data_IF_054975718702
#
_entry.id   IF_054975718702
#
_cell.length_a   1.000
_cell.length_b   1.000
_cell.length_c   1.000
_cell.angle_alpha   90.00
_cell.angle_beta   90.00
_cell.angle_gamma   90.00
#
_symmetry.space_group_name_H-M   'P 1'
#
loop_
_entity.id
_entity.type
_entity.pdbx_description
1 polymer ?
#
# COMPACT_ATOMS: atom_id res chain seq x y z
N UNK A 1 71.19 37.13 19.91
CA UNK A 1 71.46 38.89 19.47
C UNK A 1 70.52 38.65 17.98
N UNK A 2 69.44 40.28 18.15
CA UNK A 2 69.11 40.65 17.15
C UNK A 2 67.78 40.01 16.83
N UNK A 3 66.43 40.20 16.72
CA UNK A 3 65.26 40.32 16.02
C UNK A 3 64.71 40.90 15.00
N UNK A 4 64.25 39.83 14.04
CA UNK A 4 63.68 40.57 13.19
C UNK A 4 62.32 40.36 12.73
N UNK A 5 61.34 41.60 12.99
CA UNK A 5 59.90 41.59 12.88
C UNK A 5 59.75 41.22 11.41
N UNK A 6 58.82 40.64 10.79
CA UNK A 6 58.03 40.99 9.22
C UNK A 6 56.26 40.62 10.05
N UNK A 7 56.07 41.94 9.36
CA UNK A 7 54.48 42.04 9.45
C UNK A 7 53.83 41.33 8.96
N UNK A 8 52.91 40.20 8.32
CA UNK A 8 52.27 39.80 7.06
C UNK A 8 50.85 40.71 7.31
N UNK A 9 50.62 41.70 5.89
CA UNK A 9 49.56 42.68 5.99
C UNK A 9 48.55 41.11 5.18
N UNK A 10 47.29 40.78 5.93
CA UNK A 10 46.00 40.30 5.45
C UNK A 10 45.68 41.27 4.77
N UNK A 11 45.87 40.82 2.86
CA UNK A 11 44.61 40.87 2.09
C UNK A 11 43.27 40.55 2.11
N UNK A 12 42.45 41.37 2.30
CA UNK A 12 40.82 40.77 2.26
C UNK A 12 40.27 40.49 1.00
N UNK A 13 39.90 39.47 0.78
CA UNK A 13 39.53 39.06 -0.27
C UNK A 13 37.92 39.00 -0.11
N UNK A 14 36.95 39.63 -1.00
CA UNK A 14 35.66 39.99 -0.91
C UNK A 14 34.86 38.38 -1.20
N UNK A 15 33.88 38.27 0.30
CA UNK A 15 33.40 36.89 -0.22
C UNK A 15 32.21 37.02 -1.15
N UNK A 16 32.24 36.25 -2.13
CA UNK A 16 31.42 35.60 -3.08
C UNK A 16 29.77 35.23 -2.35
N UNK A 17 28.63 35.93 -2.24
CA UNK A 17 27.31 35.16 -2.08
C UNK A 17 26.92 34.15 -2.82
N UNK A 18 27.46 32.85 -2.80
CA UNK A 18 26.83 31.73 -2.89
C UNK A 18 25.15 31.13 -2.48
N UNK A 19 24.48 31.74 -3.81
CA UNK A 19 23.19 31.31 -3.64
C UNK A 19 23.15 30.03 -3.57
N UNK A 20 23.14 29.72 -2.11
CA UNK A 20 22.06 28.26 -1.39
C UNK A 20 20.57 28.41 -2.24
N UNK A 21 20.18 27.41 -2.67
CA UNK A 21 18.59 27.38 -2.65
C UNK A 21 18.09 26.69 -1.79
N UNK A 22 17.03 27.89 -1.20
CA UNK A 22 16.41 27.72 0.10
C UNK A 22 15.35 26.58 -0.19
N UNK A 23 16.04 25.26 0.49
CA UNK A 23 14.80 23.70 0.50
C UNK A 23 14.30 24.47 1.60
N UNK A 24 13.14 24.81 2.05
CA UNK A 24 12.45 25.36 2.65
C UNK A 24 11.89 23.77 3.59
N UNK A 25 12.77 23.54 4.52
CA UNK A 25 12.26 22.55 5.51
C UNK A 25 10.35 22.08 5.76
N UNK A 26 9.57 22.50 5.01
CA UNK A 26 8.37 22.51 5.56
C UNK A 26 8.13 21.48 6.87
N UNK A 27 7.65 22.23 7.96
CA UNK A 27 7.51 21.30 9.41
C UNK A 27 6.58 20.44 8.72
N UNK A 28 6.85 19.50 9.43
CA UNK A 28 5.53 18.20 9.44
C UNK A 28 4.90 18.15 10.39
N UNK A 29 4.21 19.21 10.56
CA UNK A 29 3.17 19.14 11.41
C UNK A 29 1.81 19.35 10.42
N UNK A 30 1.12 18.19 10.68
CA UNK A 30 -0.27 18.04 10.34
C UNK A 30 -0.56 18.33 8.98
N UNK A 31 0.32 17.59 7.79
CA UNK A 31 -0.78 17.82 6.72
C UNK A 31 -1.95 16.48 6.50
N UNK A 32 -2.82 16.73 6.82
CA UNK A 32 -3.66 16.06 6.41
C UNK A 32 -4.32 16.68 4.97
N UNK A 33 -4.40 15.16 4.15
CA UNK A 33 -4.29 15.59 2.66
C UNK A 33 -5.55 16.28 2.15
N UNK A 34 -5.36 17.21 1.52
CA UNK A 34 -6.47 17.76 1.17
C UNK A 34 -7.17 17.10 0.54
N UNK A 35 -8.56 16.82 0.86
CA UNK A 35 -9.75 16.17 0.09
C UNK A 35 -9.62 16.41 -1.91
N UNK A 36 -8.63 14.87 -2.29
CA UNK A 36 -9.16 14.98 -4.04
C UNK A 36 -9.98 14.62 -4.74
N UNK A 37 -10.10 15.92 -5.55
CA UNK A 37 -11.26 15.57 -6.77
C UNK A 37 -11.65 13.97 -7.06
N UNK A 38 -12.97 13.32 -7.03
CA UNK A 38 -13.37 12.12 -7.70
C UNK A 38 -14.06 12.25 -9.18
N UNK A 39 -14.07 11.07 -9.86
CA UNK A 39 -14.80 11.16 -11.01
C UNK A 39 -16.34 12.05 -10.67
N UNK A 40 -16.47 11.49 -9.62
CA UNK A 40 -18.10 12.07 -9.01
C UNK A 40 -18.27 13.34 -9.48
N UNK A 41 -16.92 14.40 -8.50
CA UNK A 41 -17.32 15.85 -8.82
C UNK A 41 -17.65 16.36 -9.93
N UNK A 42 -17.16 15.74 -11.09
CA UNK A 42 -17.41 15.83 -12.33
C UNK A 42 -18.66 16.01 -12.88
N UNK A 43 -19.31 17.06 -13.79
CA UNK A 43 -20.35 16.99 -14.84
C UNK A 43 -20.43 15.91 -15.87
N UNK A 44 -21.38 16.10 -16.27
CA UNK A 44 -21.92 14.62 -17.38
C UNK A 44 -21.13 15.71 -19.36
N UNK A 45 -21.34 16.79 -18.70
CA UNK A 45 -20.55 17.92 -19.64
C UNK A 45 -19.33 17.82 -19.79
N UNK A 46 -18.38 17.72 -18.29
CA UNK A 46 -17.22 17.61 -18.29
C UNK A 46 -16.43 15.83 -19.01
N UNK A 47 -17.33 14.79 -19.15
CA UNK A 47 -16.89 13.77 -19.58
C UNK A 47 -17.28 13.24 -20.97
N UNK A 48 -18.50 13.77 -21.88
CA UNK A 48 -18.95 13.16 -22.62
C UNK A 48 -18.49 14.03 -24.12
N UNK A 49 -17.79 12.42 -24.56
CA UNK A 49 -16.81 13.03 -25.82
C UNK A 49 -15.26 13.19 -25.40
N UNK A 50 -15.33 13.14 -23.94
CA UNK A 50 -14.11 13.39 -23.60
C UNK A 50 -12.93 12.11 -23.72
N UNK A 51 -12.01 12.34 -24.41
CA UNK A 51 -10.90 11.33 -24.33
C UNK A 51 -10.04 11.00 -22.76
N UNK A 52 -10.24 10.06 -21.77
CA UNK A 52 -9.85 10.07 -20.58
C UNK A 52 -9.24 8.87 -20.39
N UNK A 53 -7.73 9.31 -20.19
CA UNK A 53 -6.87 7.89 -19.73
C UNK A 53 -7.01 8.00 -18.46
N UNK A 54 -7.08 6.76 -17.78
CA UNK A 54 -7.44 5.90 -16.73
C UNK A 54 -6.60 4.97 -16.35
N UNK A 55 -5.70 5.65 -15.29
CA UNK A 55 -4.63 4.03 -14.89
C UNK A 55 -5.23 3.48 -13.85
N UNK A 56 -5.40 2.14 -14.56
CA UNK A 56 -5.35 1.18 -12.91
C UNK A 56 -4.24 0.58 -13.28
N UNK A 57 -4.59 -0.55 -12.13
CA UNK A 57 -3.52 -1.54 -11.60
C UNK A 57 -4.22 -2.87 -11.66
N UNK A 58 -4.05 -3.51 -13.41
CA UNK A 58 -4.10 -4.71 -13.71
C UNK A 58 -3.21 -5.62 -13.46
N UNK A 59 -1.82 -5.51 -12.96
CA UNK A 59 -0.95 -6.07 -12.72
C UNK A 59 -1.63 -7.57 -11.70
N UNK A 60 -2.01 -8.53 -12.60
CA UNK A 60 -2.68 -9.57 -12.31
C UNK A 60 -1.83 -10.56 -12.12
N UNK A 61 -1.76 -12.08 -11.04
CA UNK A 61 -1.06 -13.08 -11.43
C UNK A 61 -1.33 -13.64 -12.82
N UNK A 62 -0.63 -14.58 -13.50
CA UNK A 62 -0.57 -15.28 -14.67
C UNK A 62 -0.10 -16.36 -14.53
N UNK A 63 -0.43 -17.54 -15.12
CA UNK A 63 -0.04 -19.15 -15.49
C UNK A 63 0.03 -18.97 -17.22
N UNK A 64 0.94 -18.61 -17.52
CA UNK A 64 1.14 -18.55 -19.19
C UNK A 64 0.70 -17.22 -19.30
N UNK A 65 -0.79 -17.60 -19.85
CA UNK A 65 -1.46 -16.45 -20.49
C UNK A 65 -2.88 -16.13 -20.03
N UNK A 66 -3.16 -17.11 -18.73
CA UNK A 66 -4.40 -17.48 -18.36
C UNK A 66 -4.48 -17.12 -16.82
N UNK A 67 -5.00 -15.74 -16.33
CA UNK A 67 -5.02 -14.63 -15.36
C UNK A 67 -5.59 -16.07 -14.07
N UNK A 68 -4.88 -16.12 -13.19
CA UNK A 68 -5.57 -16.89 -11.98
C UNK A 68 -5.85 -16.03 -11.27
N UNK A 69 -6.14 -14.80 -10.97
CA UNK A 69 -6.76 -14.26 -9.52
C UNK A 69 -6.87 -12.94 -10.78
N UNK A 70 -8.03 -12.31 -11.01
CA UNK A 70 -8.79 -11.39 -11.87
C UNK A 70 -9.14 -9.93 -11.12
N UNK A 71 -9.58 -9.95 -9.70
CA UNK A 71 -9.97 -9.13 -8.75
C UNK A 71 -9.23 -7.59 -8.75
N UNK A 72 -8.09 -7.25 -9.35
CA UNK A 72 -7.78 -6.12 -9.73
C UNK A 72 -8.10 -5.33 -11.18
N UNK A 73 -8.56 -6.07 -11.58
CA UNK A 73 -9.35 -5.77 -12.60
C UNK A 73 -11.03 -5.81 -12.41
N UNK A 74 -11.43 -6.44 -12.10
CA UNK A 74 -13.21 -6.47 -11.06
C UNK A 74 -12.84 -5.31 -10.51
N UNK A 75 -11.98 -4.86 -9.40
CA UNK A 75 -11.81 -3.80 -9.11
C UNK A 75 -12.04 -2.31 -9.88
N UNK A 76 -11.66 -2.19 -11.21
CA UNK A 76 -11.29 -1.20 -11.49
C UNK A 76 -13.21 -1.07 -12.70
N UNK A 77 -13.71 -2.04 -12.61
CA UNK A 77 -15.11 -1.90 -13.34
C UNK A 77 -15.46 -1.16 -13.14
N UNK A 78 -15.79 -0.59 -11.40
CA UNK A 78 -17.05 0.47 -11.85
C UNK A 78 -16.47 1.51 -11.97
N UNK A 79 -15.01 2.34 -12.09
CA UNK A 79 -14.67 3.43 -12.53
C UNK A 79 -14.62 3.49 -14.32
N UNK A 80 -14.57 2.30 -14.68
CA UNK A 80 -14.73 2.39 -16.40
C UNK A 80 -15.97 2.50 -16.66
N UNK A 81 -17.21 1.41 -16.00
CA UNK A 81 -18.21 1.68 -16.47
C UNK A 81 -19.24 3.36 -16.18
N UNK A 82 -18.77 3.79 -14.92
CA UNK A 82 -19.26 5.44 -14.72
C UNK A 82 -18.85 5.94 -15.84
N UNK A 83 -17.52 5.87 -16.77
CA UNK A 83 -17.00 6.86 -17.23
C UNK A 83 -17.68 6.60 -18.71
N UNK A 84 -17.48 5.55 -18.80
CA UNK A 84 -18.10 4.95 -20.08
C UNK A 84 -19.89 5.18 -20.49
N UNK A 85 -20.64 5.25 -19.44
CA UNK A 85 -22.00 5.32 -19.70
C UNK A 85 -21.92 6.82 -18.99
N UNK A 86 -21.30 7.84 -18.91
CA UNK A 86 -20.98 9.39 -18.87
C UNK A 86 -20.25 9.79 -20.65
N UNK A 87 -20.42 8.92 -21.67
CA UNK A 87 -20.34 8.81 -23.02
C UNK A 87 -18.66 9.57 -23.27
N UNK A 88 -17.66 8.97 -21.84
CA UNK A 88 -16.58 9.28 -22.28
C UNK A 88 -15.91 8.18 -23.14
N UNK A 89 -15.00 8.55 -23.80
CA UNK A 89 -14.09 7.61 -24.56
C UNK A 89 -13.06 7.21 -23.44
N UNK A 90 -12.75 6.16 -22.85
CA UNK A 90 -12.00 5.63 -21.63
C UNK A 90 -10.70 4.60 -22.56
N UNK A 91 -9.49 5.18 -22.36
CA UNK A 91 -8.65 4.63 -22.61
C UNK A 91 -7.47 4.24 -20.80
N UNK A 92 -7.49 2.57 -20.91
CA UNK A 92 -6.62 2.26 -19.97
C UNK A 92 -5.73 1.95 -20.03
N UNK A 93 -4.61 2.25 -19.21
CA UNK A 93 -3.41 2.48 -19.12
C UNK A 93 -2.79 1.43 -17.54
N UNK A 94 -2.03 0.87 -17.61
CA UNK A 94 -1.58 -0.33 -16.49
C UNK A 94 -0.21 -0.22 -17.12
N UNK A 95 0.29 -1.22 -16.28
CA UNK A 95 1.72 -2.43 -15.88
C UNK A 95 1.42 -3.71 -15.67
N UNK A 96 2.44 -4.62 -15.86
CA UNK A 96 2.51 -6.14 -16.17
C UNK A 96 3.29 -6.48 -15.91
N UNK A 97 4.06 -6.95 -14.75
CA UNK A 97 5.10 -7.60 -13.83
C UNK A 97 6.52 -6.36 -13.98
N UNK A 98 7.84 -7.18 -14.88
CA UNK A 98 8.79 -6.26 -14.54
C UNK A 98 9.64 -7.06 -15.63
N UNK A 99 9.04 -6.61 -17.20
CA UNK A 99 9.94 -7.07 -17.80
C UNK A 99 11.08 -5.68 -18.25
N UNK A 100 12.14 -6.26 -18.40
CA UNK A 100 13.76 -5.65 -18.12
C UNK A 100 13.85 -4.98 -19.62
N UNK A 101 14.04 -5.99 -20.81
CA UNK A 101 14.70 -5.58 -22.23
C UNK A 101 13.75 -4.59 -23.44
N UNK A 102 12.33 -4.28 -22.66
CA UNK A 102 11.17 -3.65 -23.93
C UNK A 102 10.13 -4.55 -24.30
N UNK A 103 9.70 -4.97 -24.97
CA UNK A 103 8.21 -5.68 -24.77
C UNK A 103 8.42 -7.26 -25.02
N UNK A 104 7.96 -7.60 -23.94
CA UNK A 104 8.07 -9.17 -23.72
C UNK A 104 6.45 -10.01 -23.95
N UNK A 105 6.19 -10.76 -24.80
CA UNK A 105 4.58 -11.29 -25.03
C UNK A 105 4.16 -11.73 -23.74
N UNK A 106 5.23 -12.40 -22.63
CA UNK A 106 4.55 -12.83 -21.33
C UNK A 106 4.02 -11.53 -20.61
N UNK A 107 4.39 -10.26 -20.82
CA UNK A 107 3.81 -9.28 -20.07
C UNK A 107 2.62 -7.97 -20.95
N UNK A 108 2.33 -8.64 -22.13
CA UNK A 108 1.65 -8.15 -22.66
C UNK A 108 0.28 -8.39 -21.82
N UNK A 109 -0.30 -6.89 -22.08
CA UNK A 109 -1.49 -6.58 -21.17
C UNK A 109 -2.96 -6.97 -22.08
N UNK A 110 -2.65 -8.33 -22.90
CA UNK A 110 -3.60 -8.42 -23.94
C UNK A 110 -4.46 -9.59 -23.36
N UNK A 111 -4.16 -10.08 -22.58
CA UNK A 111 -5.58 -10.99 -21.59
C UNK A 111 -6.13 -10.16 -20.63
N UNK A 112 -5.73 -9.13 -19.88
CA UNK A 112 -6.25 -8.25 -19.54
C UNK A 112 -7.17 -7.60 -19.93
N UNK A 113 -6.98 -6.99 -21.16
CA UNK A 113 -8.36 -6.18 -22.16
C UNK A 113 -9.53 -7.04 -22.37
N UNK A 114 -9.00 -8.57 -22.84
CA UNK A 114 -10.15 -9.60 -23.34
C UNK A 114 -10.97 -9.85 -21.92
N UNK A 115 -10.31 -9.97 -20.62
CA UNK A 115 -10.86 -10.01 -19.10
C UNK A 115 -11.44 -9.31 -19.14
N UNK A 116 -11.32 -7.88 -19.13
CA UNK A 116 -11.95 -6.64 -18.59
C UNK A 116 -13.17 -6.57 -20.42
N UNK A 117 -13.21 -6.75 -21.14
CA UNK A 117 -14.21 -7.13 -22.14
C UNK A 117 -15.75 -7.92 -21.73
N UNK A 118 -14.95 -9.19 -20.99
CA UNK A 118 -15.69 -9.80 -20.32
C UNK A 118 -16.92 -9.75 -19.20
N UNK A 119 -16.12 -8.52 -18.37
CA UNK A 119 -16.93 -7.74 -17.44
C UNK A 119 -17.53 -6.80 -17.54
N UNK A 120 -16.99 -6.36 -18.94
CA UNK A 120 -17.80 -5.04 -19.28
C UNK A 120 -19.16 -5.70 -20.46
N UNK A 121 -18.87 -7.24 -20.71
CA UNK A 121 -19.92 -7.02 -21.47
C UNK A 121 -19.96 -6.32 -23.15
N UNK A 122 -19.13 -5.91 -23.56
CA UNK A 122 -18.55 -5.22 -24.57
C UNK A 122 -16.91 -5.90 -25.09
N UNK A 123 -16.60 -5.43 -26.47
CA UNK A 123 -15.04 -5.88 -26.55
C UNK A 123 -13.94 -4.45 -26.39
N UNK A 124 -13.15 -4.79 -25.17
CA UNK A 124 -12.04 -3.73 -25.20
C UNK A 124 -10.92 -3.95 -26.30
N UNK A 125 -10.51 -2.75 -26.88
CA UNK A 125 -9.98 -2.81 -27.99
C UNK A 125 -8.20 -2.70 -27.34
N UNK A 126 -7.40 -3.55 -27.64
CA UNK A 126 -5.81 -3.49 -27.28
C UNK A 126 -4.99 -2.81 -28.27
N UNK A 127 -4.68 -1.34 -28.26
CA UNK A 127 -3.92 -0.65 -28.51
C UNK A 127 -2.38 -1.41 -28.86
N UNK A 128 -1.64 -1.24 -29.81
CA UNK A 128 -0.65 -2.00 -30.28
C UNK A 128 0.78 -1.70 -29.55
N UNK A 129 0.75 -0.51 -28.84
CA UNK A 129 1.74 0.36 -27.86
C UNK A 129 1.06 1.49 -26.70
N UNK A 130 1.90 1.57 -25.92
CA UNK A 130 1.05 2.99 -24.78
C UNK A 130 1.56 4.25 -25.41
N UNK A 131 2.23 4.74 -26.24
CA UNK A 131 2.34 6.13 -27.23
C UNK A 131 2.62 5.91 -28.38
N UNK A 132 2.79 7.06 -29.30
CA UNK A 132 2.70 7.07 -30.48
C UNK A 132 1.68 6.99 -31.69
N UNK A 133 1.58 7.16 -32.88
CA UNK A 133 1.23 7.84 -34.03
C UNK A 133 -0.15 6.56 -34.32
N UNK A 134 -0.01 5.04 -34.13
CA UNK A 134 -1.14 4.08 -34.03
C UNK A 134 -1.46 4.50 -33.41
N UNK A 135 -1.18 4.38 -31.91
CA UNK A 135 -2.14 4.69 -30.28
C UNK A 135 -3.03 6.26 -30.71
N UNK A 136 -2.69 7.11 -31.00
CA UNK A 136 -3.35 8.37 -31.25
C UNK A 136 -4.38 8.20 -32.20
N UNK A 137 -4.32 7.86 -33.63
CA UNK A 137 -5.15 6.73 -34.38
C UNK A 137 -6.64 6.19 -33.83
N UNK A 138 -6.00 5.29 -32.51
CA UNK A 138 -7.02 4.66 -32.60
C UNK A 138 -7.73 5.43 -31.23
N UNK A 139 -7.27 6.07 -30.46
CA UNK A 139 -7.98 6.96 -29.59
C UNK A 139 -8.86 7.87 -30.15
N UNK A 140 -8.38 8.80 -31.23
CA UNK A 140 -8.90 9.25 -31.84
C UNK A 140 -10.76 8.66 -32.93
N UNK A 141 -10.11 7.82 -33.36
CA UNK A 141 -11.36 7.07 -33.83
C UNK A 141 -12.07 6.20 -33.08
N UNK A 142 -11.83 6.23 -31.77
CA UNK A 142 -13.13 6.01 -30.16
C UNK A 142 -14.27 6.75 -30.62
N UNK A 143 -15.43 6.31 -29.89
CA UNK A 143 -16.75 6.96 -30.40
C UNK A 143 -17.13 7.10 -28.60
N UNK A 144 -18.25 7.46 -27.63
CA UNK A 144 -18.18 7.71 -26.76
C UNK A 144 -19.12 6.39 -26.14
N UNK A 145 -18.65 5.76 -24.85
CA UNK A 145 -18.55 4.67 -24.46
C UNK A 145 -17.49 3.32 -24.84
N UNK A 146 -16.67 3.98 -25.95
CA UNK A 146 -15.63 2.66 -26.07
C UNK A 146 -14.56 2.79 -25.04
N UNK A 147 -14.34 1.17 -25.32
CA UNK A 147 -13.05 1.47 -23.79
C UNK A 147 -11.54 0.59 -24.99
N UNK A 148 -10.56 1.42 -24.64
CA UNK A 148 -9.25 1.01 -25.24
C UNK A 148 -8.31 0.53 -23.54
N UNK A 149 -7.71 -0.26 -24.28
CA UNK A 149 -6.34 -0.42 -23.29
C UNK A 149 -5.12 -0.29 -24.19
N UNK A 150 -4.15 0.66 -23.62
CA UNK A 150 -2.73 0.41 -23.96
C UNK A 150 -2.18 -1.00 -23.93
N UNK A 151 -0.93 -1.13 -24.01
CA UNK A 151 0.11 -1.40 -24.26
C UNK A 151 1.08 -1.63 -22.37
N UNK A 152 1.50 -2.57 -22.24
CA UNK A 152 2.28 -1.87 -20.80
C UNK A 152 3.31 -1.06 -20.68
N UNK A 153 3.07 -0.21 -19.87
CA UNK A 153 3.38 0.82 -19.91
C UNK A 153 5.47 0.76 -19.49
N UNK A 154 5.23 -0.44 -18.62
CA UNK A 154 6.79 -0.75 -18.09
C UNK A 154 7.38 -1.76 -19.19
N UNK A 155 6.87 -1.50 -20.71
CA UNK A 155 7.73 -1.66 -21.69
C UNK A 155 8.84 -0.82 -22.10
N UNK A 156 9.12 0.69 -21.60
CA UNK A 156 9.77 1.58 -21.67
C UNK A 156 10.42 2.07 -20.34
N UNK A 157 11.54 1.88 -19.93
CA UNK A 157 12.12 2.35 -18.45
C UNK A 157 11.90 3.79 -18.47
N UNK A 158 11.42 4.50 -19.45
CA UNK A 158 11.42 5.93 -19.17
C UNK A 158 9.76 6.13 -17.84
N UNK A 159 9.14 5.39 -18.48
CA UNK A 159 8.04 5.13 -17.06
C UNK A 159 8.07 5.33 -15.62
N UNK A 160 9.07 4.10 -15.66
CA UNK A 160 9.53 4.48 -14.20
C UNK A 160 10.56 5.42 -13.49
N UNK A 161 11.26 6.09 -14.61
CA UNK A 161 12.19 7.38 -14.38
C UNK A 161 11.07 8.58 -14.49
N UNK A 162 9.93 8.70 -15.12
CA UNK A 162 9.09 9.60 -15.01
C UNK A 162 9.80 10.44 -15.96
N UNK A 163 10.16 10.37 -17.24
CA UNK A 163 10.73 10.96 -17.96
C UNK A 163 10.09 11.88 -19.05
N UNK A 164 10.26 13.16 -19.03
CA UNK A 164 9.12 14.72 -19.28
C UNK A 164 8.53 13.96 -20.86
N UNK A 165 9.80 13.30 -22.06
CA UNK A 165 9.78 13.03 -23.15
C UNK A 165 8.18 11.41 -23.19
N UNK A 166 8.71 11.11 -22.11
CA UNK A 166 7.58 9.76 -22.44
C UNK A 166 6.23 10.34 -21.94
N UNK A 167 6.15 11.17 -20.77
CA UNK A 167 4.99 11.77 -20.44
C UNK A 167 4.29 12.09 -21.37
N UNK A 168 4.70 13.27 -22.08
CA UNK A 168 4.15 14.03 -23.24
C UNK A 168 3.41 13.32 -24.08
N UNK A 169 4.22 12.45 -24.92
CA UNK A 169 3.82 11.62 -25.35
C UNK A 169 2.56 10.57 -25.11
N UNK A 170 2.84 9.81 -23.83
CA UNK A 170 1.67 9.13 -23.17
C UNK A 170 0.62 9.98 -22.82
N UNK A 171 0.74 11.48 -22.44
CA UNK A 171 -0.31 11.96 -22.58
C UNK A 171 -1.56 12.58 -24.05
N UNK A 172 -0.51 12.73 -24.90
CA UNK A 172 -1.02 13.80 -26.35
C UNK A 172 -2.10 13.16 -26.81
N UNK A 173 -2.72 12.09 -26.71
CA UNK A 173 -4.21 11.65 -27.69
C UNK A 173 -5.26 12.15 -26.37
N UNK A 174 -4.81 12.14 -25.17
CA UNK A 174 -5.92 12.46 -24.08
C UNK A 174 -6.37 14.50 -23.36
N UNK A 175 -7.40 14.41 -23.35
CA UNK A 175 -8.02 15.23 -22.36
C UNK A 175 -7.88 15.71 -21.05
N UNK A 176 -8.07 14.55 -20.43
CA UNK A 176 -7.98 14.60 -18.82
C UNK A 176 -7.39 13.20 -18.46
N UNK A 177 -6.84 12.93 -17.25
CA UNK A 177 -6.58 11.72 -16.53
C UNK A 177 -7.13 11.29 -15.62
N UNK A 178 -7.71 10.37 -14.87
CA UNK A 178 -8.02 9.37 -13.76
C UNK A 178 -7.10 8.60 -13.30
N UNK A 179 -6.58 8.34 -11.74
CA UNK A 179 -6.08 7.80 -11.32
C UNK A 179 -7.42 7.02 -10.82
N UNK A 180 -6.83 5.40 -10.63
CA UNK A 180 -7.21 4.34 -10.17
C UNK A 180 -6.63 3.46 -9.68
N UNK A 181 -5.33 3.61 -9.44
CA UNK A 181 -4.17 3.01 -9.50
C UNK A 181 -3.84 2.98 -8.18
N UNK A 182 -4.10 2.59 -6.69
CA UNK A 182 -3.85 3.06 -5.21
C UNK A 182 -2.35 2.38 -4.92
N UNK A 183 -2.32 0.89 -5.46
CA UNK A 183 -1.59 0.36 -5.24
C UNK A 183 -0.09 0.93 -6.01
N UNK A 184 -0.05 1.59 -7.24
CA UNK A 184 0.99 2.20 -7.23
C UNK A 184 1.35 3.97 -7.50
N UNK A 185 0.32 4.20 -6.35
CA UNK A 185 0.17 5.76 -6.10
C UNK A 185 1.11 5.99 -5.60
N UNK A 186 2.28 5.58 -4.47
CA UNK A 186 3.20 5.57 -3.80
C UNK A 186 4.82 6.11 -4.17
N UNK A 187 4.43 6.10 -6.09
CA UNK A 187 5.34 5.53 -6.90
C UNK A 187 5.44 7.53 -8.10
N UNK A 188 6.03 8.07 -7.85
CA UNK A 188 6.18 9.46 -9.01
C UNK A 188 6.33 8.70 -10.35
N UNK A 189 5.83 7.63 -11.04
CA UNK A 189 5.89 7.13 -12.78
C UNK A 189 5.25 7.90 -13.30
N UNK A 190 5.99 7.75 -14.65
CA UNK A 190 4.94 8.95 -15.76
C UNK A 190 3.59 8.51 -16.00
N UNK A 191 3.23 7.35 -15.70
CA UNK A 191 1.58 7.26 -15.93
C UNK A 191 0.63 7.00 -14.46
N UNK A 192 1.80 8.02 -13.58
CA UNK A 192 1.07 7.62 -12.41
C UNK A 192 0.76 9.66 -11.57
N UNK A 193 2.24 10.37 -11.62
CA UNK A 193 2.36 11.63 -11.51
C UNK A 193 2.33 12.42 -12.57
N UNK A 194 3.44 11.98 -13.25
CA UNK A 194 3.79 12.69 -14.73
C UNK A 194 2.85 13.41 -15.66
N UNK A 195 1.74 12.41 -16.05
CA UNK A 195 0.93 12.78 -16.96
C UNK A 195 -0.28 14.01 -16.22
N UNK A 196 0.07 14.01 -15.17
CA UNK A 196 -0.88 15.01 -14.30
C UNK A 196 -0.82 16.71 -14.60
N UNK A 197 0.63 16.64 -15.04
CA UNK A 197 1.41 17.98 -15.86
C UNK A 197 0.46 18.47 -16.76
N UNK A 198 0.41 17.51 -18.11
CA UNK A 198 -0.50 17.89 -18.98
C UNK A 198 -1.84 18.02 -19.25
N UNK A 199 -2.45 17.33 -18.43
CA UNK A 199 -3.84 16.35 -18.18
C UNK A 199 -4.64 16.67 -17.46
N UNK A 200 -5.40 18.13 -17.41
CA UNK A 200 -6.62 18.60 -16.54
C UNK A 200 -8.10 18.49 -16.98
N UNK A 201 -8.88 17.88 -16.31
CA UNK A 201 -8.70 17.86 -15.00
C UNK A 201 -8.07 16.57 -14.16
N UNK A 202 -7.21 16.31 -13.21
CA UNK A 202 -6.90 15.19 -13.04
C UNK A 202 -7.55 14.50 -11.94
N UNK A 203 -8.21 13.31 -11.47
CA UNK A 203 -9.19 13.30 -10.92
C UNK A 203 -8.88 11.79 -9.92
N UNK A 204 -9.11 11.36 -8.90
CA UNK A 204 -9.29 10.09 -8.44
C UNK A 204 -10.52 9.36 -9.24
N UNK A 205 -10.61 7.95 -9.70
CA UNK A 205 -11.48 7.07 -9.84
C UNK A 205 -11.88 6.54 -8.30
N UNK A 206 -13.19 5.74 -8.35
CA UNK A 206 -13.65 5.14 -7.18
C UNK A 206 -12.83 4.18 -6.30
N UNK A 207 -11.88 3.57 -6.95
CA UNK A 207 -11.17 2.43 -6.02
C UNK A 207 -10.07 3.28 -5.03
N UNK A 208 -9.31 4.70 -5.94
CA UNK A 208 -8.59 5.61 -5.66
C UNK A 208 -9.18 6.03 -4.17
N UNK A 209 -10.52 6.50 -4.52
CA UNK A 209 -10.87 7.46 -3.76
C UNK A 209 -11.63 6.62 -2.41
N UNK A 210 -11.69 5.54 -2.64
CA UNK A 210 -12.24 4.63 -1.57
C UNK A 210 -11.18 4.18 -0.42
N UNK A 211 -10.29 3.95 -1.19
CA UNK A 211 -8.99 3.91 -0.49
C UNK A 211 -8.49 4.90 0.64
N UNK A 212 -8.29 5.88 -0.06
CA UNK A 212 -8.24 7.49 0.84
C UNK A 212 -8.97 7.48 1.70
N UNK A 213 -10.41 7.37 1.85
CA UNK A 213 -11.87 7.41 2.83
C UNK A 213 -11.29 6.56 3.77
N UNK A 214 -11.13 5.23 3.35
CA UNK A 214 -10.79 4.59 4.24
C UNK A 214 -9.44 4.64 5.29
N UNK A 215 -8.25 4.72 4.43
CA UNK A 215 -6.86 4.51 5.03
C UNK A 215 -6.76 5.91 5.79
N UNK A 216 -6.97 7.11 4.41
CA UNK A 216 -6.60 8.44 5.46
C UNK A 216 -7.39 8.68 6.43
N UNK A 217 -8.51 8.71 5.99
CA UNK A 217 -10.15 8.91 6.39
C UNK A 217 -9.87 7.78 8.19
N UNK A 218 -9.47 6.81 8.38
CA UNK A 218 -9.11 5.96 9.42
C UNK A 218 -7.60 7.01 10.39
N UNK A 219 -7.23 6.86 9.47
CA UNK A 219 -5.91 7.54 10.29
C UNK A 219 -5.70 9.12 11.03
N UNK A 220 -6.87 10.20 10.33
CA UNK A 220 -7.04 11.47 10.53
C UNK A 220 -8.03 11.80 11.69
N UNK A 221 -9.30 10.96 11.22
CA UNK A 221 -10.57 11.17 12.21
C UNK A 221 -11.37 9.50 12.36
N UNK A 222 -10.14 8.89 12.83
CA UNK A 222 -10.89 7.40 12.56
C UNK A 222 -11.90 7.57 14.53
N UNK A 223 -12.64 6.60 14.64
CA UNK A 223 -13.06 6.71 15.77
C UNK A 223 -12.43 6.10 17.21
N UNK A 224 -12.39 6.34 18.18
CA UNK A 224 -11.40 6.25 18.70
C UNK A 224 -12.62 5.17 19.85
N UNK A 225 -12.09 4.28 21.08
CA UNK A 225 -10.66 4.06 20.88
C UNK A 225 -10.32 3.63 19.79
N UNK A 226 -9.06 3.49 19.33
CA UNK A 226 -8.37 2.95 17.81
C UNK A 226 -6.83 2.25 18.05
N UNK A 227 -6.93 0.78 17.25
CA UNK A 227 -6.11 -0.01 17.73
C UNK A 227 -5.38 0.12 16.16
N UNK A 228 -4.39 -0.45 15.80
CA UNK A 228 -3.50 -1.08 15.25
C UNK A 228 -3.29 -2.89 15.45
N UNK A 229 -2.97 -3.70 14.47
CA UNK A 229 -2.15 -4.84 14.96
C UNK A 229 -1.65 -5.04 13.40
N UNK A 230 -0.34 -5.17 13.82
CA UNK A 230 1.06 -5.40 13.05
C UNK A 230 1.78 -6.79 13.40
N UNK A 231 1.74 -7.29 12.39
CA UNK A 231 2.38 -8.79 12.16
C UNK A 231 3.40 -8.77 11.21
N UNK A 232 4.26 -10.03 10.51
CA UNK A 232 4.62 -9.81 9.71
C UNK A 232 6.39 -10.72 10.14
N UNK A 233 7.21 -11.05 9.35
CA UNK A 233 8.28 -11.78 9.95
C UNK A 233 9.29 -10.82 10.32
N UNK A 234 9.69 -9.36 10.50
CA UNK A 234 10.65 -8.16 10.61
C UNK A 234 10.04 -7.29 11.33
N UNK A 235 10.94 -6.77 11.57
CA UNK A 235 10.84 -5.48 13.05
C UNK A 235 11.42 -3.85 11.62
N UNK A 236 12.39 -4.47 11.37
CA UNK A 236 13.32 -3.55 10.15
C UNK A 236 12.11 -3.10 8.86
N UNK A 237 11.39 -3.94 8.88
CA UNK A 237 10.28 -3.76 7.60
C UNK A 237 9.19 -3.18 8.32
N UNK A 238 8.97 -2.66 9.37
CA UNK A 238 7.54 -2.34 9.98
C UNK A 238 8.04 -0.98 11.10
N UNK A 239 9.11 -0.61 11.52
CA UNK A 239 10.06 0.14 12.92
C UNK A 239 8.96 1.60 12.23
N UNK A 240 9.24 1.70 11.06
CA UNK A 240 8.33 3.02 10.79
C UNK A 240 6.84 3.56 10.79
N UNK A 241 6.16 2.10 10.25
CA UNK A 241 4.63 1.97 10.51
C UNK A 241 4.34 1.53 12.20
N UNK A 242 5.18 1.14 13.33
CA UNK A 242 5.07 1.41 14.33
C UNK A 242 5.03 2.77 14.63
N UNK A 243 6.22 3.37 14.38
CA UNK A 243 6.14 4.54 15.11
C UNK A 243 5.00 5.69 14.68
N UNK A 244 4.31 5.38 13.28
CA UNK A 244 3.56 6.64 12.71
C UNK A 244 1.95 6.06 13.82
N UNK A 245 1.50 4.79 14.16
CA UNK A 245 0.96 4.36 14.43
C UNK A 245 0.50 4.47 15.87
N UNK A 246 1.92 4.34 16.82
CA UNK A 246 2.18 4.83 18.02
C UNK A 246 1.52 6.20 18.36
N UNK A 247 1.60 7.13 17.39
CA UNK A 247 1.30 8.69 17.60
C UNK A 247 -0.11 8.99 17.19
N UNK A 248 -1.34 7.35 16.98
CA UNK A 248 -2.36 7.64 16.16
C UNK A 248 -3.32 6.81 17.08
N UNK A 249 -2.48 5.56 17.36
CA UNK A 249 -3.58 4.48 18.27
C UNK A 249 -3.46 4.53 19.76
N UNK A 250 -4.22 3.99 20.35
CA UNK A 250 -4.46 3.55 21.69
C UNK A 250 -3.82 2.49 22.30
N UNK A 251 -4.24 1.36 21.04
CA UNK A 251 -3.72 0.24 21.41
C UNK A 251 -2.85 -0.52 20.28
N UNK A 252 -1.72 -1.53 20.74
CA UNK A 252 -1.09 -1.86 18.88
C UNK A 252 -0.78 -3.20 19.59
N UNK A 253 -1.08 -4.27 18.94
CA UNK A 253 -1.32 -5.75 18.85
C UNK A 253 0.15 -6.15 18.06
N UNK A 254 0.94 -6.73 18.44
CA UNK A 254 2.28 -6.98 17.92
C UNK A 254 2.36 -8.49 17.91
N UNK A 255 1.84 -9.04 16.42
CA UNK A 255 2.36 -10.73 16.26
C UNK A 255 3.55 -10.87 15.01
N UNK A 256 2.85 -12.03 14.65
CA UNK A 256 4.17 -12.98 13.59
C UNK A 256 5.24 -12.68 14.08
N UNK A 257 6.80 -13.30 12.84
CA UNK A 257 7.81 -13.47 13.07
C UNK A 257 8.72 -12.22 14.27
N UNK A 258 8.01 -10.93 14.05
CA UNK A 258 8.61 -10.15 14.30
C UNK A 258 8.80 -10.23 15.95
N UNK A 259 7.85 -10.77 16.57
CA UNK A 259 7.15 -10.50 17.99
C UNK A 259 8.30 -10.90 18.86
N UNK A 260 9.42 -12.04 18.21
CA UNK A 260 10.52 -12.49 18.96
C UNK A 260 11.88 -11.16 19.19
N UNK A 261 11.67 -10.60 17.89
CA UNK A 261 12.70 -9.43 18.66
C UNK A 261 12.15 -8.77 19.67
N UNK A 262 10.88 -8.42 20.18
CA UNK A 262 10.30 -7.76 21.22
C UNK A 262 10.02 -9.07 22.58
N UNK A 263 10.08 -9.74 22.20
CA UNK A 263 10.34 -11.13 23.57
C UNK A 263 11.36 -11.06 23.71
N UNK A 264 12.69 -11.10 23.01
CA UNK A 264 14.09 -11.11 23.42
C UNK A 264 14.65 -9.89 24.08
N UNK A 265 13.58 -8.49 23.36
CA UNK A 265 14.35 -7.55 24.51
C UNK A 265 13.42 -7.31 25.45
N UNK A 266 12.32 -8.22 26.36
CA UNK A 266 12.17 -8.41 27.37
C UNK A 266 12.55 -9.04 28.72
N UNK A 267 14.34 -9.90 27.48
CA UNK A 267 14.49 -10.75 28.05
C UNK A 267 14.61 -12.71 28.21
N UNK A 268 13.34 -12.77 27.07
CA UNK A 268 12.87 -13.88 27.42
C UNK A 268 13.73 -14.78 26.19
N UNK A 269 13.69 -15.95 26.64
CA UNK A 269 14.41 -17.34 25.65
C UNK A 269 12.98 -17.50 24.65
N UNK A 270 13.72 -17.30 23.38
CA UNK A 270 13.24 -17.52 22.05
C UNK A 270 13.69 -18.73 21.18
N UNK A 271 14.36 -19.75 21.58
CA UNK A 271 14.95 -20.85 21.34
C UNK A 271 15.71 -20.81 20.07
N UNK A 272 15.22 -21.09 18.51
CA UNK A 272 15.31 -20.84 17.73
C UNK A 272 14.92 -19.97 16.59
N UNK A 273 13.93 -19.20 17.13
CA UNK A 273 12.68 -18.27 16.35
C UNK A 273 13.38 -17.03 15.88
N UNK A 274 12.65 -16.75 14.54
CA UNK A 274 12.96 -15.55 14.06
C UNK A 274 13.60 -14.33 14.85
N UNK A 275 15.11 -13.95 15.11
CA UNK A 275 14.96 -12.63 15.90
C UNK A 275 15.73 -11.45 14.60
N UNK A 276 15.74 -10.11 14.74
CA UNK A 276 16.89 -9.37 14.28
C UNK A 276 17.53 -8.87 15.05
N UNK A 277 18.63 -9.20 15.58
CA UNK A 277 19.51 -8.78 16.96
C UNK A 277 20.20 -7.55 16.72
N UNK A 278 19.90 -6.91 15.80
CA UNK A 278 20.40 -5.26 15.79
C UNK A 278 19.14 -4.68 15.93
N UNK A 279 17.97 -5.29 15.76
CA UNK A 279 16.69 -4.51 16.06
C UNK A 279 15.82 -4.32 17.66
N UNK A 280 16.98 -5.51 18.17
CA UNK A 280 16.49 -5.69 19.94
C UNK A 280 16.34 -4.24 20.23
N UNK A 281 17.34 -3.11 20.36
CA UNK A 281 17.42 -2.24 21.27
C UNK A 281 16.36 -1.18 20.67
N UNK A 282 16.07 -1.46 18.99
CA UNK A 282 14.91 -0.64 18.92
C UNK A 282 13.61 -0.85 19.00
N UNK A 283 13.09 -2.44 19.74
CA UNK A 283 12.15 -2.85 19.91
C UNK A 283 12.05 -2.40 21.22
N UNK A 284 12.37 -2.13 22.08
CA UNK A 284 12.54 -1.97 23.39
C UNK A 284 12.43 -0.53 23.34
N UNK A 285 12.75 0.45 22.46
CA UNK A 285 12.63 1.53 22.56
C UNK A 285 11.47 1.93 21.82
N UNK A 286 10.96 1.07 21.25
CA UNK A 286 9.52 1.15 21.09
C UNK A 286 8.38 1.12 21.74
N UNK A 287 8.71 0.33 22.80
CA UNK A 287 7.86 -0.68 23.68
C UNK A 287 8.15 0.71 25.00
N UNK A 288 9.08 1.49 25.34
CA UNK A 288 9.03 2.51 25.73
C UNK A 288 8.53 3.70 25.67
N UNK A 289 8.84 3.72 24.40
CA UNK A 289 7.79 5.16 23.86
C UNK A 289 6.29 4.89 24.00
N UNK A 290 5.78 4.14 23.79
CA UNK A 290 4.55 3.45 23.94
C UNK A 290 4.09 3.87 25.61
N UNK A 291 4.72 3.52 26.00
CA UNK A 291 4.63 3.35 27.90
C UNK A 291 4.69 5.05 28.08
N UNK A 292 5.41 5.95 27.64
CA UNK A 292 5.31 7.51 27.59
C UNK A 292 4.17 7.95 27.09
N UNK A 293 3.98 7.75 26.34
CA UNK A 293 2.94 8.10 25.39
C UNK A 293 1.52 7.75 26.08
N UNK A 294 1.63 6.62 27.06
CA UNK A 294 0.08 5.97 27.72
C UNK A 294 -0.89 5.23 26.17
N UNK A 295 0.39 4.52 25.72
CA UNK A 295 -0.21 3.66 24.53
C UNK A 295 0.10 1.87 25.38
N UNK A 296 -0.39 1.47 24.76
CA UNK A 296 -0.76 -0.20 25.28
C UNK A 296 -0.10 -1.15 24.15
N UNK A 297 0.83 -1.76 23.88
CA UNK A 297 0.90 -2.51 23.17
C UNK A 297 0.89 -4.45 23.88
N UNK A 298 0.36 -4.77 22.98
CA UNK A 298 -0.19 -6.42 23.10
C UNK A 298 0.81 -7.06 22.86
N UNK A 299 1.70 -8.02 23.61
CA UNK A 299 2.67 -9.18 22.55
C UNK A 299 1.92 -10.47 23.62
N UNK A 300 2.21 -11.42 22.71
CA UNK A 300 1.62 -12.92 23.13
C UNK A 300 1.68 -13.11 24.18
N UNK A 301 1.11 -13.67 24.50
CA UNK A 301 1.28 -14.60 26.47
C UNK A 301 1.77 -15.94 25.46
N UNK A 302 1.30 -16.69 24.90
CA UNK A 302 1.43 -18.28 24.34
C UNK A 302 1.39 -18.00 22.92
N UNK A 303 2.32 -18.89 22.34
CA UNK A 303 2.74 -18.96 21.05
C UNK A 303 3.08 -20.86 21.25
N UNK A 304 2.29 -20.95 19.35
CA UNK A 304 2.63 -22.57 19.05
C UNK A 304 4.04 -22.03 18.76
N UNK A 305 4.81 -23.33 18.98
CA UNK A 305 5.96 -23.75 18.59
C UNK A 305 6.23 -25.09 17.87
N UNK A 306 7.21 -25.04 17.20
CA UNK A 306 7.63 -26.50 16.34
C UNK A 306 9.26 -26.66 16.47
N UNK A 307 9.07 -27.89 16.16
CA UNK A 307 10.97 -28.21 16.43
C UNK A 307 11.33 -28.10 15.03
N UNK A 308 10.93 -27.47 14.11
CA UNK A 308 11.28 -27.52 12.36
C UNK A 308 10.67 -26.64 12.06
N UNK A 309 10.71 -25.78 10.92
CA UNK A 309 9.85 -25.09 9.65
C UNK A 309 9.32 -25.78 8.82
N UNK A 310 8.32 -26.46 9.35
CA UNK A 310 7.79 -27.57 7.82
C UNK A 310 6.12 -28.08 8.33
N UNK A 311 5.30 -27.85 7.42
CA UNK A 311 3.79 -28.07 7.72
C UNK A 311 3.64 -29.19 8.64
N UNK A 312 4.51 -29.82 8.80
CA UNK A 312 4.19 -31.88 9.31
C UNK A 312 5.25 -31.84 10.91
N UNK A 313 5.46 -30.62 10.91
CA UNK A 313 6.79 -30.68 12.32
C UNK A 313 5.87 -30.57 13.43
N UNK A 314 6.67 -31.19 14.77
CA UNK A 314 6.35 -31.72 15.92
C UNK A 314 5.76 -30.03 16.58
N UNK A 315 4.24 -30.27 16.65
CA UNK A 315 4.38 -28.61 17.53
C UNK A 315 4.08 -28.73 18.84
N UNK A 316 3.37 -27.63 19.44
CA UNK A 316 3.33 -27.83 21.57
C UNK A 316 2.52 -26.38 21.25
N UNK A 317 2.16 -25.91 22.76
CA UNK A 317 1.61 -24.14 22.78
C UNK A 317 2.42 -24.34 23.74
N UNK A 318 3.61 -22.90 24.17
CA UNK A 318 3.88 -22.79 25.28
C UNK A 318 3.86 -21.05 25.75
N UNK A 319 4.01 -20.80 27.11
CA UNK A 319 3.97 -19.87 27.40
C UNK A 319 5.28 -18.66 26.84
N UNK A 320 4.75 -17.26 26.05
CA UNK A 320 5.66 -16.79 25.47
C UNK A 320 7.23 -16.58 25.75
N UNK A 321 7.43 -16.55 27.33
CA UNK A 321 9.04 -16.92 27.95
C UNK A 321 9.37 -17.83 28.54
N UNK A 322 8.81 -18.95 27.88
CA UNK A 322 9.12 -20.49 28.27
C UNK A 322 9.58 -21.41 27.25
N UNK A 323 9.81 -20.57 25.84
CA UNK A 323 10.48 -21.65 24.80
C UNK A 323 11.54 -22.00 24.92
N UNK A 324 11.36 -22.96 24.68
CA UNK A 324 12.67 -23.94 25.01
C UNK A 324 13.98 -24.14 23.46
N UNK A 325 15.11 -24.34 24.14
CA UNK A 325 16.20 -24.35 22.93
C UNK A 325 15.67 -25.60 21.99
N UNK A 326 16.04 -25.06 20.92
CA UNK A 326 15.61 -26.03 19.57
C UNK A 326 14.39 -26.18 18.94
N UNK A 327 13.81 -25.07 19.62
CA UNK A 327 11.92 -25.03 19.09
C UNK A 327 11.94 -23.68 18.64
N UNK A 328 11.24 -23.22 17.83
CA UNK A 328 11.21 -21.83 16.83
C UNK A 328 9.27 -21.87 17.54
N UNK A 329 9.43 -20.39 17.62
CA UNK A 329 7.26 -19.96 17.32
C UNK A 329 7.14 -19.60 16.21
N UNK A 330 6.09 -19.97 15.53
CA UNK A 330 5.28 -20.09 14.12
C UNK A 330 4.29 -18.88 14.24
N UNK A 331 2.93 -18.85 15.63
CA UNK A 331 1.98 -18.53 15.17
C UNK A 331 1.59 -18.27 17.21
N UNK A 332 0.34 -17.43 16.90
CA UNK A 332 0.15 -17.41 18.33
C UNK A 332 -0.84 -18.40 19.23
N UNK A 333 -0.49 -18.39 20.33
CA UNK A 333 -1.51 -19.35 21.09
C UNK A 333 -2.73 -19.09 21.25
N UNK A 334 -3.82 -19.84 22.15
CA UNK A 334 -5.08 -19.86 21.84
C UNK A 334 -5.40 -18.71 23.18
N UNK A 335 -4.52 -18.22 24.17
CA UNK A 335 -4.77 -17.95 25.43
C UNK A 335 -4.20 -16.40 24.82
N UNK A 336 -3.27 -16.15 23.76
CA UNK A 336 -2.98 -14.67 23.23
C UNK A 336 -4.14 -14.19 22.16
N UNK A 337 -4.99 -15.11 21.53
CA UNK A 337 -6.10 -15.24 21.17
C UNK A 337 -7.28 -14.35 21.55
N UNK A 338 -7.62 -15.23 22.89
CA UNK A 338 -8.48 -14.84 23.53
C UNK A 338 -8.21 -13.32 24.22
N UNK A 339 -6.68 -13.20 24.46
CA UNK A 339 -6.56 -11.87 25.55
C UNK A 339 -6.76 -10.52 23.99
N UNK A 340 -6.16 -11.26 22.91
CA UNK A 340 -6.44 -10.08 21.75
C UNK A 340 -7.96 -10.07 21.44
N UNK A 341 -8.97 -10.54 21.80
CA UNK A 341 -10.45 -10.46 21.43
C UNK A 341 -10.63 -9.40 22.87
N UNK A 342 -10.56 -9.31 24.01
CA UNK A 342 -10.71 -8.54 25.57
C UNK A 342 -9.76 -7.43 24.74
N UNK A 343 -8.60 -7.18 24.42
CA UNK A 343 -8.12 -6.36 24.37
C UNK A 343 -8.43 -5.37 23.38
N UNK A 344 -9.24 -5.86 21.92
CA UNK A 344 -9.68 -5.23 21.07
C UNK A 344 -11.07 -4.36 20.99
N UNK A 345 -11.80 -5.11 22.06
CA UNK A 345 -13.45 -5.51 22.70
C UNK A 345 -14.25 -4.03 22.08
N UNK A 346 -13.48 -2.98 22.84
CA UNK A 346 -13.83 -2.05 22.92
C UNK A 346 -13.73 -0.69 21.38
N UNK A 347 -12.87 -1.62 20.67
CA UNK A 347 -12.20 -0.28 19.56
C UNK A 347 -13.35 -0.12 18.46
N UNK A 348 -13.64 0.81 18.13
CA UNK A 348 -14.11 1.16 17.13
C UNK A 348 -13.47 1.64 15.39
N UNK A 349 -12.58 1.50 15.69
CA UNK A 349 -11.50 0.85 14.39
C UNK A 349 -10.46 0.86 15.08
N UNK A 350 -10.10 -0.14 14.06
CA UNK A 350 -9.04 -1.25 13.94
C UNK A 350 -8.36 -1.18 12.59
N UNK A 351 -6.89 -0.97 12.24
CA UNK A 351 -6.23 -1.81 11.11
C UNK A 351 -5.59 -2.14 11.35
N UNK A 352 -5.35 -3.31 10.62
CA UNK A 352 -4.73 -4.93 10.56
C UNK A 352 -3.31 -4.77 9.24
N UNK A 353 -2.26 -4.96 9.86
CA UNK A 353 -1.09 -4.91 8.56
C UNK A 353 -0.14 -5.92 9.03
N UNK A 354 -0.55 -7.55 8.56
CA UNK A 354 0.77 -8.27 8.92
C UNK A 354 -0.43 -9.55 9.87
N UNK A 355 0.62 -11.11 9.08
CA UNK A 355 -0.09 -11.95 9.99
C UNK A 355 0.37 -12.12 11.12
N UNK A 356 -0.41 -12.94 11.93
CA UNK A 356 0.12 -13.34 13.34
C UNK A 356 1.11 -14.44 13.59
N UNK A 357 1.01 -15.32 12.60
CA UNK A 357 1.58 -16.77 12.11
C UNK A 357 2.19 -17.29 10.80
N UNK A 358 2.46 -18.00 10.48
CA UNK A 358 2.75 -19.23 9.12
C UNK A 358 1.84 -19.54 8.59
N UNK A 359 0.68 -18.32 8.50
CA UNK A 359 -1.02 -18.79 8.23
C UNK A 359 -1.12 -19.58 6.96
N UNK A 360 0.14 -19.84 5.97
CA UNK A 360 0.03 -20.53 4.94
C UNK A 360 0.53 -22.42 4.97
N UNK A 361 0.58 -22.51 6.30
CA UNK A 361 0.54 -23.96 6.84
C UNK A 361 -0.38 -23.86 7.78
N UNK A 362 -0.77 -24.91 7.64
CA UNK A 362 -2.65 -25.18 8.68
C UNK A 362 -2.36 -25.53 10.00
N UNK A 363 -1.04 -25.97 10.92
CA UNK A 363 -0.41 -26.05 11.71
C UNK A 363 -0.20 -24.69 12.48
N UNK A 364 -0.25 -23.52 11.81
CA UNK A 364 0.26 -22.54 12.18
C UNK A 364 -0.97 -21.28 11.68
N UNK A 365 -2.24 -21.56 11.43
CA UNK A 365 -2.95 -20.60 10.95
C UNK A 365 -4.43 -20.10 11.99
N UNK A 366 -3.95 -20.68 12.75
CA UNK A 366 -4.91 -20.46 14.27
C UNK A 366 -5.02 -19.24 14.20
N UNK A 367 -3.69 -18.56 15.14
CA UNK A 367 -3.70 -16.72 15.33
C UNK A 367 -4.05 -16.28 14.75
N UNK A 368 -3.50 -16.23 12.93
CA UNK A 368 -4.01 -15.17 11.90
C UNK A 368 -5.45 -14.95 12.04
N UNK A 369 -6.54 -16.55 11.96
CA UNK A 369 -7.64 -16.92 11.52
C UNK A 369 -8.32 -16.25 12.19
N UNK A 370 -7.92 -16.65 13.74
CA UNK A 370 -8.36 -15.69 14.99
C UNK A 370 -8.48 -14.32 15.10
N UNK A 371 -7.23 -13.73 14.39
CA UNK A 371 -7.46 -12.08 14.69
C UNK A 371 -8.57 -11.85 13.64
N UNK A 372 -8.77 -12.02 12.26
CA UNK A 372 -9.56 -12.21 11.40
C UNK A 372 -10.98 -12.32 11.78
N UNK A 373 -11.23 -13.44 12.58
CA UNK A 373 -12.80 -13.64 13.16
C UNK A 373 -13.24 -12.53 13.95
N UNK A 374 -11.64 -12.44 15.28
CA UNK A 374 -12.28 -11.14 15.83
C UNK A 374 -12.82 -9.73 14.96
N UNK A 375 -11.71 -9.13 14.08
CA UNK A 375 -11.96 -8.01 13.31
C UNK A 375 -13.51 -8.22 12.57
N UNK A 376 -13.86 -9.56 12.12
CA UNK A 376 -15.29 -9.73 11.96
C UNK A 376 -16.50 -9.20 12.48
N UNK A 377 -16.35 -10.23 13.65
CA UNK A 377 -17.14 -9.72 14.70
C UNK A 377 -17.08 -8.63 15.31
N UNK A 378 -15.91 -7.33 15.34
CA UNK A 378 -16.28 -5.93 16.01
C UNK A 378 -16.64 -5.56 14.86
N UNK A 379 -16.74 -5.99 13.20
CA UNK A 379 -17.45 -4.86 12.38
C UNK A 379 -19.13 -5.36 12.34
N UNK A 380 -19.44 -6.53 12.71
CA UNK A 380 -20.68 -7.22 12.60
C UNK A 380 -21.60 -6.71 13.48
N UNK A 381 -20.93 -6.86 14.89
CA UNK A 381 -21.55 -6.84 16.00
C UNK A 381 -21.64 -5.12 16.54
N UNK A 382 -20.49 -4.97 16.44
CA UNK A 382 -20.34 -3.41 17.25
C UNK A 382 -20.19 -2.20 16.40
N UNK A 383 -20.32 -2.97 14.96
CA UNK A 383 -20.22 -1.55 13.63
C UNK A 383 -18.87 -1.05 13.89
N UNK A 384 -17.76 -1.78 14.34
CA UNK A 384 -16.09 -0.92 14.21
C UNK A 384 -15.80 -0.57 12.74
N UNK A 385 -15.32 0.43 12.37
CA UNK A 385 -14.45 0.05 11.21
C UNK A 385 -13.15 -0.48 11.63
N UNK A 386 -13.23 -1.88 10.32
CA UNK A 386 -12.11 -2.53 10.42
C UNK A 386 -11.38 -2.32 8.98
N UNK A 387 -9.93 -2.41 8.59
CA UNK A 387 -8.95 -2.34 7.57
C UNK A 387 -8.68 -3.20 7.46
N UNK A 388 -8.11 -3.96 6.11
CA UNK A 388 -7.14 -4.92 6.51
C UNK A 388 -6.27 -4.22 5.29
N UNK A 389 -4.62 -3.90 5.69
CA UNK A 389 -3.53 -3.67 4.69
C UNK A 389 -2.66 -4.76 4.28
N UNK A 390 -2.01 -4.54 3.56
CA UNK A 390 -0.89 -5.98 3.23
C UNK A 390 -1.19 -7.02 2.67
N UNK A 391 -0.36 -7.59 1.55
CA UNK A 391 -1.01 -8.75 1.09
C UNK A 391 -0.98 -9.72 1.67
N UNK A 392 -0.16 -9.74 2.43
CA UNK A 392 -0.08 -11.45 3.55
C UNK A 392 -1.77 -11.32 4.00
N UNK A 393 -2.26 -10.18 4.98
CA UNK A 393 -3.24 -9.74 5.41
C UNK A 393 -4.42 -10.12 4.65
N UNK A 394 -4.34 -9.73 3.47
CA UNK A 394 -5.55 -9.63 2.27
C UNK A 394 -5.66 -11.37 2.22
N UNK A 395 -4.70 -11.87 1.89
CA UNK A 395 -4.46 -13.18 1.63
C UNK A 395 -5.12 -14.31 2.69
N UNK A 396 -4.93 -13.44 3.90
CA UNK A 396 -5.15 -14.17 5.01
C UNK A 396 -6.41 -14.20 5.16
N UNK A 397 -7.07 -13.05 5.12
CA UNK A 397 -8.54 -12.78 5.28
C UNK A 397 -9.18 -13.64 4.26
N UNK A 398 -8.94 -13.43 2.99
CA UNK A 398 -9.58 -14.57 1.96
C UNK A 398 -9.29 -15.68 1.94
N UNK A 399 -8.37 -16.77 2.67
CA UNK A 399 -8.77 -17.79 2.57
C UNK A 399 -9.56 -17.78 3.89
N UNK A 400 -9.69 -17.19 5.64
CA UNK A 400 -10.47 -17.42 6.12
C UNK A 400 -11.59 -17.44 5.80
N UNK A 401 -12.56 -16.94 4.52
CA UNK A 401 -13.77 -16.62 4.29
C UNK A 401 -14.45 -15.32 4.93
N UNK A 402 -13.99 -14.35 5.57
CA UNK A 402 -14.10 -13.48 6.26
C UNK A 402 -14.20 -12.37 5.24
N UNK A 403 -13.35 -12.39 4.34
CA UNK A 403 -13.47 -10.71 3.66
C UNK A 403 -14.80 -9.79 3.29
N UNK A 404 -15.82 -10.31 3.34
CA UNK A 404 -16.92 -9.84 3.14
C UNK A 404 -17.43 -9.26 4.48
N UNK A 405 -16.56 -9.58 5.64
CA UNK A 405 -17.42 -9.09 6.63
C UNK A 405 -15.87 -7.77 7.54
N UNK A 406 -15.65 -7.62 6.44
CA UNK A 406 -14.50 -6.53 6.91
C UNK A 406 -15.31 -5.13 6.45
N UNK A 407 -14.46 -4.08 6.86
CA UNK A 407 -15.02 -2.65 6.54
C UNK A 407 -14.25 -2.41 5.45
N UNK A 408 -13.23 -2.81 5.07
CA UNK A 408 -12.16 -2.40 3.83
C UNK A 408 -11.18 -3.25 3.77
N UNK A 409 -11.02 -3.70 2.65
CA UNK A 409 -9.80 -4.32 2.14
C UNK A 409 -8.90 -3.77 1.16
N UNK A 410 -7.68 -3.25 1.63
CA UNK A 410 -6.51 -2.57 0.87
C UNK A 410 -6.16 -2.97 -0.36
N UNK A 411 -6.09 -2.65 -1.31
CA UNK A 411 -5.18 -3.40 -3.08
C UNK A 411 -4.43 -2.76 -2.73
N UNK A 412 -3.83 -1.51 -1.69
CA UNK A 412 -3.03 -0.81 -2.13
C UNK A 412 -1.24 -1.44 -1.62
N UNK A 413 -1.27 -2.66 -1.03
CA UNK A 413 0.31 -3.30 -0.59
C UNK A 413 0.66 -2.13 -0.31
N UNK A 414 1.76 -1.50 -0.68
CA UNK A 414 3.12 -1.12 -0.39
C UNK A 414 2.55 0.54 -0.13
N UNK A 415 1.73 0.88 -1.33
CA UNK A 415 0.91 2.33 -1.01
C UNK A 415 0.38 2.46 0.26
N UNK A 416 -0.70 1.56 0.69
CA UNK A 416 -1.09 1.34 2.04
C UNK A 416 -0.26 1.35 3.65
N UNK A 417 1.28 1.04 3.20
CA UNK A 417 1.51 1.48 4.08
C UNK A 417 2.39 2.38 4.33
N UNK A 418 2.71 3.09 2.98
CA UNK A 418 3.36 4.14 2.95
C UNK A 418 2.76 5.36 3.27
N UNK A 419 1.34 5.03 3.37
CA UNK A 419 -0.04 6.21 3.55
C UNK A 419 0.18 5.57 5.41
N UNK A 420 -0.17 4.95 5.57
CA UNK A 420 0.23 4.99 7.34
C UNK A 420 1.21 5.01 7.95
N UNK A 421 2.48 5.28 7.20
CA UNK A 421 3.46 5.84 8.09
C UNK A 421 3.42 6.89 7.84
N UNK A 422 2.35 8.56 7.12
CA UNK A 422 2.45 9.21 6.95
C UNK A 422 3.12 10.03 6.02
N UNK A 423 3.61 9.18 4.83
CA UNK A 423 3.89 9.49 3.97
C UNK A 423 3.04 10.41 2.93
N UNK A 424 3.30 11.51 2.19
CA UNK A 424 2.80 11.81 1.09
C UNK A 424 2.82 10.80 -0.46
N UNK A 425 1.60 10.77 -0.91
CA UNK A 425 1.84 9.72 -2.09
C UNK A 425 1.99 10.36 -3.41
N UNK A 426 2.98 10.23 -4.29
CA UNK A 426 3.15 11.23 -5.39
C UNK A 426 1.83 11.51 -6.37
N UNK A 427 1.57 10.11 -6.41
CA UNK A 427 0.36 10.24 -7.81
C UNK A 427 -1.26 10.43 -6.92
N UNK A 428 -1.14 10.61 -5.61
CA UNK A 428 -2.50 11.34 -4.70
C UNK A 428 -1.76 12.73 -5.26
N UNK A 429 -1.22 12.85 -4.43
CA UNK A 429 -0.79 14.52 -4.23
C UNK A 429 -0.95 15.26 -5.68
N UNK A 430 -0.61 14.53 -6.76
CA UNK A 430 -0.59 15.28 -8.11
C UNK A 430 -2.21 15.45 -8.76
N UNK A 431 -3.00 14.91 -7.70
CA UNK A 431 -4.65 15.26 -8.45
C UNK A 431 -4.69 16.42 -8.08
N UNK A 432 -6.04 16.99 -8.70
CA UNK A 432 -6.46 18.12 -8.22
C UNK A 432 -7.56 18.16 -6.73
N UNK A 433 -7.31 19.16 -6.13
CA UNK A 433 -8.21 19.42 -4.85
C UNK A 433 -9.29 19.63 -5.22
N UNK A 434 -10.23 19.69 -4.12
CA UNK A 434 -11.66 19.82 -4.26
C UNK A 434 -12.01 21.41 -4.05
#
# INVERSE_FOLDING_TARGET
MKLINAAMMLLALPAANAFAPNFGVRSVNNMQLEAKKSIEDLGESDLKGKKVLVRCDVNVPLDGKTITDDTRIRSSIPTIEYLKDKGAIVTVCSHLGRPKDGPEDKFSLGPCAERMGELLGQSVTLAPDCIGEEVTKIVDAGKEGDVIMLENTRFYAEETKNEAGFVEKLAAPFDMFVNDAFGTAHRAHASTEGVTKFLQPSVSGFLLAKELEYLDGAISDGKKPMAAIVGGSKVSSKITVLNALLDKCEKIVIGGGMVFTFLKAKGYNVGTSLVEDDFVETAKEVMDKAEKLGKTILLPSDIVIADNFAADANTKVVAADAIPDGWMGLDNGPDSTAEQKEFLSDCQTVIMNGPMGVFEMKAFEKGTFGIVDILADLTKEKGATTIIGGGDSVAATELSGRAGDMSHISTGGGASLELLEGKVLPGVDALNDK
#
